data_IF_943749438975
#
_entry.id   IF_943749438975
#
_cell.length_a   1.000
_cell.length_b   1.000
_cell.length_c   1.000
_cell.angle_alpha   90.00
_cell.angle_beta   90.00
_cell.angle_gamma   90.00
#
_symmetry.space_group_name_H-M   'P 1'
#
loop_
_entity.id
_entity.type
_entity.pdbx_description
1 polymer ?
#
# COMPACT_ATOMS: atom_id res chain seq x y z
N UNK A 1 -0.24 -11.44 -13.15
CA UNK A 1 -0.97 -10.99 -14.06
C UNK A 1 -1.35 -11.58 -15.41
N UNK A 2 -0.23 -11.88 -16.70
CA UNK A 2 -0.14 -12.46 -17.77
C UNK A 2 -1.20 -13.85 -17.46
N UNK A 3 -0.65 -14.39 -16.65
CA UNK A 3 -1.14 -15.64 -16.45
C UNK A 3 -2.25 -15.70 -16.10
N UNK A 4 -2.91 -14.39 -15.18
CA UNK A 4 -4.00 -14.94 -14.57
C UNK A 4 -5.09 -14.01 -15.09
N UNK A 5 -4.70 -13.17 -16.06
CA UNK A 5 -5.62 -12.32 -16.36
C UNK A 5 -5.83 -12.70 -18.29
N UNK A 6 -4.58 -14.12 -18.48
CA UNK A 6 -4.95 -14.26 -19.71
C UNK A 6 -5.54 -13.40 -21.24
N UNK A 7 -6.31 -13.58 -22.18
CA UNK A 7 -7.27 -12.86 -22.53
C UNK A 7 -7.77 -11.73 -22.79
N UNK A 8 -8.01 -11.08 -21.57
CA UNK A 8 -8.74 -9.62 -20.30
C UNK A 8 -7.76 -8.88 -20.66
N UNK A 9 -5.79 -9.09 -20.41
CA UNK A 9 -5.19 -8.30 -20.37
C UNK A 9 -4.53 -8.00 -21.91
N UNK A 10 -4.94 -6.60 -22.38
CA UNK A 10 -4.22 -6.36 -23.61
C UNK A 10 -2.69 -6.49 -23.94
N UNK A 11 -2.58 -6.91 -24.96
CA UNK A 11 -1.62 -7.29 -25.51
C UNK A 11 -0.22 -5.94 -26.43
N UNK A 12 0.72 -5.67 -25.31
CA UNK A 12 1.45 -4.84 -26.00
C UNK A 12 2.42 -5.05 -27.19
N UNK A 13 2.24 -4.52 -28.47
CA UNK A 13 3.12 -4.82 -29.88
C UNK A 13 4.25 -5.01 -29.84
N UNK A 14 5.24 -4.92 -30.27
CA UNK A 14 6.50 -5.15 -30.07
C UNK A 14 6.90 -4.03 -30.01
N UNK A 15 6.54 -2.98 -31.13
CA UNK A 15 6.92 -1.38 -30.92
C UNK A 15 6.38 -0.41 -29.93
N UNK A 16 5.37 -1.04 -29.32
CA UNK A 16 4.72 -0.12 -28.10
C UNK A 16 5.65 -0.61 -26.90
N UNK A 17 6.31 -1.96 -26.64
CA UNK A 17 7.25 -2.46 -25.57
C UNK A 17 8.95 -2.16 -26.07
N UNK A 18 8.84 -1.64 -27.19
CA UNK A 18 10.49 -0.96 -27.67
C UNK A 18 9.99 0.79 -27.50
N UNK A 19 9.18 1.13 -27.55
CA UNK A 19 8.69 2.92 -27.33
C UNK A 19 8.68 2.63 -25.84
N UNK A 20 8.37 1.74 -25.28
CA UNK A 20 8.18 1.69 -23.22
C UNK A 20 9.41 1.76 -23.27
N UNK A 21 10.43 0.43 -23.34
CA UNK A 21 11.80 0.59 -22.71
C UNK A 21 12.66 1.33 -22.99
N UNK A 22 12.28 2.57 -24.55
CA UNK A 22 12.94 3.35 -24.33
C UNK A 22 12.91 4.48 -23.41
N UNK A 23 12.00 5.04 -22.44
CA UNK A 23 11.53 6.08 -21.50
C UNK A 23 11.99 5.61 -20.49
N UNK A 24 12.41 6.73 -19.79
CA UNK A 24 12.95 5.79 -18.12
C UNK A 24 11.86 6.73 -17.12
N UNK A 25 11.66 6.35 -16.21
CA UNK A 25 10.67 7.19 -15.69
C UNK A 25 11.67 8.10 -14.91
N UNK A 26 11.11 9.65 -14.50
CA UNK A 26 11.61 10.48 -13.70
C UNK A 26 11.88 10.18 -12.24
N UNK A 27 10.41 10.27 -11.94
CA UNK A 27 9.60 9.65 -10.58
C UNK A 27 8.66 8.88 -10.49
N UNK A 28 8.61 8.37 -9.10
CA UNK A 28 7.47 7.50 -8.61
C UNK A 28 6.50 8.49 -7.74
N UNK A 29 4.83 8.43 -8.26
CA UNK A 29 4.39 8.84 -7.19
C UNK A 29 3.92 7.66 -6.17
N UNK A 30 3.73 7.68 -5.01
CA UNK A 30 3.23 6.64 -3.89
C UNK A 30 1.98 7.01 -2.80
N UNK A 31 1.02 5.84 -2.73
CA UNK A 31 0.08 6.61 -2.27
C UNK A 31 0.19 5.44 -1.05
N UNK A 32 0.72 6.02 -0.34
CA UNK A 32 0.67 4.39 0.98
C UNK A 32 -0.12 4.81 2.00
N UNK A 33 -1.32 3.98 2.85
CA UNK A 33 -2.00 3.92 3.63
C UNK A 33 -2.19 2.79 4.49
N UNK A 34 -2.09 1.18 3.97
CA UNK A 34 -1.93 0.02 4.62
C UNK A 34 -1.14 -1.17 4.45
N UNK A 35 -1.37 -1.83 5.56
CA UNK A 35 -0.23 -3.16 4.70
C UNK A 35 -1.31 -4.46 5.07
N UNK A 36 -1.10 -5.54 4.26
CA UNK A 36 -1.94 -6.53 4.60
C UNK A 36 -0.96 -7.75 4.68
N UNK A 37 -1.51 -9.33 5.49
CA UNK A 37 -0.86 -10.13 5.32
C UNK A 37 -1.68 -10.72 4.28
N UNK A 38 -0.86 -12.01 3.10
CA UNK A 38 -1.18 -12.31 1.81
C UNK A 38 -1.17 -13.56 1.96
N UNK A 39 -1.94 -14.58 1.30
CA UNK A 39 -2.37 -16.44 1.46
C UNK A 39 -2.05 -16.38 0.01
N UNK A 40 -1.55 -17.32 -0.21
CA UNK A 40 -1.04 -17.89 -1.35
C UNK A 40 -2.73 -18.86 -1.40
N UNK A 41 -3.32 -18.89 -2.35
CA UNK A 41 -4.58 -19.83 -2.93
C UNK A 41 -4.60 -20.67 -4.00
N UNK A 42 -2.78 -20.69 -5.10
CA UNK A 42 -3.03 -21.22 -5.57
C UNK A 42 -2.90 -22.68 -5.70
N UNK A 43 -2.50 -23.42 -4.65
CA UNK A 43 -2.54 -24.49 -4.26
C UNK A 43 -3.64 -25.32 -3.63
N UNK A 44 -4.11 -24.06 -2.60
CA UNK A 44 -5.19 -24.37 -2.07
C UNK A 44 -6.48 -23.32 -2.02
N UNK A 45 -7.48 -23.68 -2.68
CA UNK A 45 -8.31 -22.68 -3.28
C UNK A 45 -8.76 -21.76 -1.67
N UNK A 46 -8.83 -20.41 -1.93
CA UNK A 46 -9.36 -19.54 -0.74
C UNK A 46 -10.71 -19.35 -1.04
N UNK A 47 -11.40 -19.12 -0.43
CA UNK A 47 -12.78 -18.42 -0.53
C UNK A 47 -12.90 -17.29 -1.38
N UNK A 48 -14.03 -17.24 -2.17
CA UNK A 48 -14.23 -16.26 -3.17
C UNK A 48 -14.31 -15.08 -2.39
N UNK A 49 -14.52 -14.33 -2.49
CA UNK A 49 -15.33 -12.94 -2.40
C UNK A 49 -15.88 -12.11 -2.84
N UNK A 50 -16.69 -10.84 -3.17
CA UNK A 50 -17.49 -10.53 -3.88
C UNK A 50 -17.32 -10.63 -5.29
N UNK A 51 -16.24 -10.85 -6.01
CA UNK A 51 -15.93 -11.03 -7.23
C UNK A 51 -15.32 -9.60 -7.43
N UNK A 52 -14.29 -8.64 -6.33
CA UNK A 52 -14.35 -7.29 -7.11
C UNK A 52 -13.05 -7.33 -7.54
N UNK A 53 -12.43 -8.35 -8.06
CA UNK A 53 -11.07 -8.38 -8.85
C UNK A 53 -10.84 -9.76 -9.63
N UNK A 54 -9.91 -9.83 -10.64
CA UNK A 54 -9.89 -11.37 -11.30
C UNK A 54 -8.45 -11.50 -10.76
N UNK A 55 -8.08 -11.26 -9.78
CA UNK A 55 -6.76 -12.06 -8.83
C UNK A 55 -7.74 -12.77 -7.68
N UNK A 56 -9.08 -12.70 -7.52
CA UNK A 56 -10.07 -13.18 -6.25
C UNK A 56 -10.08 -14.32 -7.04
N UNK A 57 -9.21 -15.44 -5.67
CA UNK A 57 -9.09 -17.21 -5.81
C UNK A 57 -7.62 -16.95 -6.11
N UNK A 58 -6.75 -16.40 -6.35
CA UNK A 58 -5.44 -16.94 -6.63
C UNK A 58 -4.34 -16.19 -5.31
N UNK A 59 -5.03 -15.17 -4.18
CA UNK A 59 -4.08 -14.81 -3.63
C UNK A 59 -5.10 -14.26 -2.45
N UNK A 60 -5.16 -14.17 -1.06
CA UNK A 60 -6.71 -13.41 -0.12
C UNK A 60 -5.62 -12.99 0.68
N UNK A 61 -6.09 -11.52 0.66
CA UNK A 61 -5.55 -10.88 1.35
C UNK A 61 -6.26 -10.52 2.95
N UNK A 62 -5.39 -10.73 4.14
CA UNK A 62 -5.95 -10.85 5.31
C UNK A 62 -4.85 -9.88 6.34
N UNK A 63 -6.42 -8.96 7.27
CA UNK A 63 -6.01 -7.71 7.98
C UNK A 63 -5.36 -8.81 9.12
N UNK A 64 -5.13 -10.24 9.52
CA UNK A 64 -5.20 -11.05 9.87
C UNK A 64 -4.85 -12.52 9.92
N UNK A 65 -3.50 -12.73 10.70
CA UNK A 65 -2.84 -14.04 10.76
C UNK A 65 -2.97 -15.26 11.87
N UNK A 66 -4.18 -15.47 11.98
CA UNK A 66 -4.73 -16.12 13.43
C UNK A 66 -4.69 -15.26 14.15
N UNK A 67 -4.80 -15.22 15.67
CA UNK A 67 -4.66 -14.32 16.55
C UNK A 67 -3.89 -13.04 16.37
N UNK A 68 -3.04 -12.78 15.21
CA UNK A 68 -2.19 -11.43 15.03
C UNK A 68 -3.15 -10.76 14.59
N UNK A 69 -2.80 -9.26 13.90
CA UNK A 69 -3.54 -8.17 12.98
C UNK A 69 -1.99 -7.55 12.86
N UNK A 70 -2.53 -7.59 11.53
CA UNK A 70 -1.44 -6.93 10.09
C UNK A 70 -0.52 -4.91 11.51
N UNK A 71 -1.34 -5.06 11.99
CA UNK A 71 -1.34 -3.58 12.58
C UNK A 71 -2.09 -2.69 13.47
N UNK A 72 -2.60 -1.90 13.96
CA UNK A 72 -3.68 -0.88 14.77
C UNK A 72 -4.86 -0.97 14.11
N UNK A 73 -5.84 -1.66 14.12
CA UNK A 73 -6.88 -1.31 13.53
C UNK A 73 -7.70 0.64 13.80
N UNK A 74 -8.30 0.95 12.60
CA UNK A 74 -9.01 1.86 12.75
C UNK A 74 -10.53 2.14 12.59
N UNK A 75 -11.26 2.97 12.12
CA UNK A 75 -12.39 2.98 12.19
C UNK A 75 -13.20 2.98 10.68
N UNK A 76 -11.97 3.04 10.07
CA UNK A 76 -11.93 2.75 8.58
C UNK A 76 -11.78 1.17 8.47
N UNK A 77 -12.42 -0.03 7.77
CA UNK A 77 -12.25 -1.21 8.05
C UNK A 77 -10.93 -1.81 6.98
N UNK A 78 -10.90 -1.41 5.91
CA UNK A 78 -9.36 -1.76 5.23
C UNK A 78 -8.14 -0.81 5.30
N UNK A 79 -8.33 0.24 6.11
CA UNK A 79 -6.94 0.94 6.83
C UNK A 79 -6.69 0.26 8.42
N UNK A 80 -5.54 -0.64 8.27
CA UNK A 80 -4.17 -0.40 9.54
C UNK A 80 -3.51 0.20 9.95
N UNK A 81 -3.07 0.84 10.98
CA UNK A 81 -1.60 1.50 11.57
C UNK A 81 -0.55 0.86 11.25
N UNK A 82 0.62 0.20 10.57
CA UNK A 82 1.71 -0.55 10.28
C UNK A 82 2.73 0.43 9.69
N UNK A 83 3.37 1.64 10.36
CA UNK A 83 4.25 1.80 9.51
C UNK A 83 5.35 1.34 9.22
N UNK A 84 5.83 0.31 10.09
CA UNK A 84 6.82 -0.10 9.24
C UNK A 84 6.97 -1.33 7.84
N UNK A 85 5.52 -1.61 7.46
CA UNK A 85 5.01 -1.63 6.27
C UNK A 85 5.39 -0.79 5.12
N UNK A 86 5.31 0.26 5.57
CA UNK A 86 5.59 1.84 5.09
C UNK A 86 7.14 1.33 4.40
N UNK A 87 7.96 1.58 5.45
CA UNK A 87 9.61 1.36 5.29
C UNK A 87 9.72 0.32 4.34
N UNK A 88 9.25 -0.87 4.57
CA UNK A 88 9.40 -2.34 3.92
C UNK A 88 8.85 -2.04 2.37
N UNK A 89 8.15 -1.18 2.10
CA UNK A 89 7.26 -1.03 0.96
C UNK A 89 8.60 0.18 0.27
N UNK A 90 8.83 1.24 0.66
CA UNK A 90 10.16 1.97 0.03
C UNK A 90 11.34 1.11 -0.09
N UNK A 91 11.84 0.29 0.98
CA UNK A 91 12.73 -0.42 0.42
C UNK A 91 12.36 -1.65 -0.47
N UNK A 92 11.64 -2.04 -0.37
CA UNK A 92 11.19 -2.84 -1.84
C UNK A 92 11.12 -2.31 -3.21
N UNK A 93 11.03 -1.06 -3.48
CA UNK A 93 10.31 -0.22 -4.34
C UNK A 93 11.74 0.04 -4.94
N UNK A 94 12.61 0.95 -4.18
CA UNK A 94 14.18 0.98 -4.18
C UNK A 94 14.69 0.01 -5.32
N UNK A 95 14.84 -1.01 -4.88
CA UNK A 95 15.61 -2.16 -5.87
C UNK A 95 14.84 -2.40 -6.32
N UNK A 96 13.57 -2.52 -6.76
CA UNK A 96 12.45 -3.16 -7.84
C UNK A 96 12.57 -2.64 -8.96
N UNK A 97 12.32 -0.55 -8.64
CA UNK A 97 12.42 0.07 -9.60
C UNK A 97 14.04 0.90 -9.42
N UNK A 98 14.91 0.50 -10.00
CA UNK A 98 16.42 1.14 -9.40
C UNK A 98 16.54 2.31 -8.93
N UNK A 99 16.25 2.72 -7.48
CA UNK A 99 16.23 3.93 -6.58
C UNK A 99 15.55 5.32 -7.20
N UNK A 100 14.71 5.23 -8.53
CA UNK A 100 13.92 6.09 -8.79
C UNK A 100 13.92 7.15 -7.71
N UNK A 101 13.48 8.67 -8.50
CA UNK A 101 13.21 9.95 -7.44
C UNK A 101 11.54 9.24 -7.08
N UNK A 102 10.99 9.06 -5.51
CA UNK A 102 9.81 8.83 -5.10
C UNK A 102 9.47 10.02 -4.22
N UNK A 103 7.96 9.94 -4.22
CA UNK A 103 7.44 11.00 -3.51
C UNK A 103 6.26 10.39 -3.24
N UNK A 104 5.86 10.57 -1.95
CA UNK A 104 4.81 10.16 -0.70
C UNK A 104 3.65 10.92 -1.24
N UNK A 105 2.80 10.83 -2.45
CA UNK A 105 1.70 11.83 -2.97
C UNK A 105 0.45 11.55 -1.84
N UNK A 106 0.36 10.56 -0.75
CA UNK A 106 -1.02 10.37 -0.63
C UNK A 106 -0.18 9.16 0.76
N UNK A 107 -0.88 9.73 2.07
CA UNK A 107 -0.73 9.23 3.06
C UNK A 107 -1.70 10.02 4.31
N UNK A 108 -2.52 8.82 5.24
CA UNK A 108 -2.78 9.80 6.18
C UNK A 108 -4.09 8.26 7.02
N UNK A 109 -4.97 9.32 7.80
CA UNK A 109 -6.12 8.43 8.67
C UNK A 109 -7.14 9.29 8.56
N UNK A 110 -8.44 8.44 8.52
CA UNK A 110 -9.58 8.85 8.05
C UNK A 110 -10.12 8.54 9.95
N UNK A 111 -10.53 9.41 10.29
CA UNK A 111 -11.65 8.75 11.43
C UNK A 111 -13.26 9.01 11.50
N UNK A 112 -14.10 8.09 11.63
CA UNK A 112 -15.74 8.40 11.01
C UNK A 112 -16.29 9.00 12.59
N UNK A 113 -16.62 10.16 11.87
CA UNK A 113 -17.71 10.88 13.00
C UNK A 113 -19.17 10.20 13.09
N UNK A 114 -19.09 10.17 14.69
CA UNK A 114 -20.17 10.14 14.92
C UNK A 114 -21.23 11.38 15.05
N UNK A 115 -22.66 11.26 15.24
CA UNK A 115 -23.41 12.61 15.03
C UNK A 115 -23.56 13.13 16.35
N UNK A 116 -22.75 12.70 17.24
CA UNK A 116 -22.59 13.35 18.31
C UNK A 116 -21.47 13.88 18.59
N UNK A 117 -20.97 14.34 17.93
CA UNK A 117 -19.53 14.28 17.90
C UNK A 117 -18.85 15.51 17.76
N UNK A 118 -18.40 16.29 19.05
CA UNK A 118 -18.50 17.51 19.38
C UNK A 118 -16.76 18.21 18.58
N UNK A 119 -16.76 19.10 18.51
CA UNK A 119 -15.48 19.84 17.66
C UNK A 119 -14.37 20.05 18.64
N UNK A 120 -14.80 19.99 19.87
CA UNK A 120 -13.55 19.46 21.33
C UNK A 120 -12.84 18.73 20.90
N UNK A 121 -13.69 17.49 20.33
CA UNK A 121 -13.31 15.82 20.86
C UNK A 121 -12.63 16.31 19.37
N UNK A 122 -13.15 16.59 17.69
CA UNK A 122 -12.45 16.51 16.30
C UNK A 122 -11.23 16.95 16.63
N UNK A 123 -11.03 18.36 17.30
CA UNK A 123 -9.91 18.28 17.80
C UNK A 123 -8.32 18.27 18.75
N UNK A 124 -8.96 16.82 19.20
CA UNK A 124 -8.73 16.07 19.77
C UNK A 124 -7.78 14.85 19.24
N UNK A 125 -7.24 15.20 17.74
CA UNK A 125 -6.84 14.01 17.12
C UNK A 125 -5.91 13.18 17.58
N UNK A 126 -5.48 12.64 18.53
CA UNK A 126 -4.42 11.81 18.84
C UNK A 126 -3.69 10.89 18.34
N UNK A 127 -5.22 9.95 17.52
CA UNK A 127 -5.12 9.15 16.76
C UNK A 127 -4.20 9.41 15.05
N UNK A 128 -4.46 10.23 14.73
CA UNK A 128 -4.16 10.96 13.22
C UNK A 128 -2.71 11.42 13.48
N UNK A 129 -2.47 12.15 14.75
CA UNK A 129 -1.26 12.49 15.14
C UNK A 129 -0.03 11.61 15.39
N UNK A 130 -0.40 10.27 15.92
CA UNK A 130 0.21 9.34 16.19
C UNK A 130 0.35 8.84 15.09
N UNK A 131 -0.42 8.70 13.74
CA UNK A 131 -0.31 7.95 12.85
C UNK A 131 0.60 8.56 11.83
N UNK A 132 0.75 9.87 11.96
CA UNK A 132 1.58 10.31 10.66
C UNK A 132 3.18 10.38 11.57
N UNK A 133 3.31 10.69 12.69
CA UNK A 133 4.62 10.62 13.54
C UNK A 133 5.01 9.15 13.06
N UNK A 134 4.42 7.98 13.46
CA UNK A 134 5.01 7.00 13.16
C UNK A 134 5.43 6.42 11.70
N UNK A 135 4.52 7.15 10.52
CA UNK A 135 4.91 6.87 9.34
C UNK A 135 6.18 8.33 9.05
N UNK A 136 6.25 8.93 9.47
CA UNK A 136 7.49 10.11 9.09
C UNK A 136 8.72 9.42 9.63
N UNK A 137 8.22 9.16 10.86
CA UNK A 137 9.57 8.06 11.56
C UNK A 137 10.05 6.90 10.98
N UNK A 138 9.03 6.15 10.22
CA UNK A 138 9.52 5.14 9.18
C UNK A 138 9.73 5.43 8.19
N UNK A 139 9.63 6.53 7.36
CA UNK A 139 10.14 7.30 6.08
C UNK A 139 11.37 7.76 6.37
N UNK A 140 11.81 8.53 7.32
CA UNK A 140 13.17 8.90 7.83
C UNK A 140 14.49 7.55 7.85
N UNK A 141 13.34 6.60 8.55
CA UNK A 141 14.03 5.39 8.81
C UNK A 141 14.35 4.68 6.98
N UNK A 142 13.53 4.37 6.36
CA UNK A 142 13.80 3.95 4.98
C UNK A 142 14.83 5.21 3.70
N UNK A 143 14.51 5.95 4.28
CA UNK A 143 15.40 7.06 3.46
C UNK A 143 16.92 7.06 4.18
N UNK A 144 17.37 6.62 5.29
CA UNK A 144 18.85 6.22 6.40
C UNK A 144 18.93 5.10 5.54
N UNK A 145 18.06 4.01 5.02
CA UNK A 145 18.17 2.77 4.32
C UNK A 145 18.78 2.64 2.51
N UNK A 146 18.61 4.49 2.15
CA UNK A 146 18.94 4.84 1.26
C UNK A 146 17.82 4.54 0.32
N UNK A 147 16.47 4.63 0.51
CA UNK A 147 15.53 4.86 -0.31
C UNK A 147 15.37 6.63 -0.62
N UNK A 148 15.41 6.74 -2.24
CA UNK A 148 15.90 8.09 -2.77
C UNK A 148 14.39 8.96 -2.89
N UNK A 149 13.81 9.14 -1.11
CA UNK A 149 12.13 10.28 -1.23
C UNK A 149 12.43 11.03 -1.14
N UNK A 150 12.14 11.98 -1.94
CA UNK A 150 12.06 13.67 -2.55
C UNK A 150 11.06 14.61 -1.60
N UNK A 151 10.00 13.60 -1.54
CA UNK A 151 8.95 14.62 -0.92
C UNK A 151 7.99 13.64 0.16
N UNK A 152 7.20 14.18 1.02
CA UNK A 152 5.87 13.81 1.75
C UNK A 152 5.03 14.55 1.91
#
# INVERSE_FOLDING_TARGET
MVNILGSALPQFSSSEVKNLMNYKTDFLGINHYSSYFVQDCLITACISGNGASKVEGYALKLERKGNVSIGEPTDISWLHIYPEGFRKMLNYLKHRYPNVPMFITENGLGDLQKPETTVKELLRDTKRIRYVSGHLDALQSAMRDGANVKGY
#
